data_IF_643269268128
#
_entry.id   IF_643269268128
#
_cell.length_a   1.000
_cell.length_b   1.000
_cell.length_c   1.000
_cell.angle_alpha   90.00
_cell.angle_beta   90.00
_cell.angle_gamma   90.00
#
_symmetry.space_group_name_H-M   'P 1'
#
loop_
_entity.id
_entity.type
_entity.pdbx_description
1 polymer ?
#
# COMPACT_ATOMS: atom_id res chain seq x y z
N UNK A 1 -4.11 16.72 -9.59
CA UNK A 1 -3.95 14.97 -8.93
C UNK A 1 -2.95 15.26 -7.47
N UNK A 2 -3.78 15.03 -6.31
CA UNK A 2 -3.41 14.66 -5.32
C UNK A 2 -2.51 13.24 -5.08
N UNK A 3 -1.52 13.23 -3.92
CA UNK A 3 -0.56 12.02 -4.04
C UNK A 3 -0.75 11.31 -2.66
N UNK A 4 -0.78 10.99 -2.18
CA UNK A 4 -0.53 9.57 -0.99
C UNK A 4 0.41 8.69 -1.00
N UNK A 5 1.73 9.47 -0.61
CA UNK A 5 3.11 8.38 -0.35
C UNK A 5 3.35 8.10 0.71
N UNK A 6 4.19 6.99 0.82
CA UNK A 6 4.09 6.20 2.01
C UNK A 6 2.63 5.37 2.41
N UNK A 7 2.72 4.79 1.45
CA UNK A 7 1.12 4.46 1.75
C UNK A 7 0.73 3.20 2.90
N UNK A 8 0.75 1.98 2.74
CA UNK A 8 0.08 0.72 3.88
C UNK A 8 1.51 0.70 4.28
N UNK A 9 2.07 -0.07 3.94
CA UNK A 9 3.10 -0.64 4.15
C UNK A 9 4.36 0.43 4.62
N UNK A 10 4.28 1.28 3.69
CA UNK A 10 5.12 2.23 4.27
C UNK A 10 5.23 3.04 5.13
N UNK A 11 3.77 3.43 5.30
CA UNK A 11 3.87 3.67 6.65
C UNK A 11 3.84 3.16 8.11
N UNK A 12 3.60 1.63 7.98
CA UNK A 12 3.96 1.06 8.82
C UNK A 12 5.52 0.76 9.48
N UNK A 13 6.59 0.85 8.49
CA UNK A 13 7.89 0.57 8.54
C UNK A 13 8.46 1.99 8.75
N UNK A 14 7.79 2.82 8.29
CA UNK A 14 8.45 4.16 8.96
C UNK A 14 8.06 4.87 10.55
N UNK A 15 6.39 4.24 10.89
CA UNK A 15 5.98 4.32 12.44
C UNK A 15 7.03 3.26 13.01
N UNK A 16 8.13 2.50 12.62
CA UNK A 16 8.39 1.82 13.11
C UNK A 16 10.42 2.46 12.90
N UNK A 17 10.54 1.03 12.49
CA UNK A 17 12.04 0.51 11.43
C UNK A 17 11.52 -0.43 10.53
N UNK A 18 12.19 -0.38 9.48
CA UNK A 18 12.13 -1.49 8.65
C UNK A 18 12.09 -2.83 9.36
N UNK A 19 13.43 -2.80 9.70
CA UNK A 19 13.35 -4.05 10.93
C UNK A 19 12.40 -4.47 11.85
N UNK A 20 11.84 -3.46 12.48
CA UNK A 20 11.32 -3.89 13.84
C UNK A 20 10.03 -4.28 12.92
N UNK A 21 9.64 -3.06 12.26
CA UNK A 21 8.47 -3.75 11.23
C UNK A 21 7.94 -5.25 10.97
N UNK A 22 8.94 -5.80 10.23
CA UNK A 22 9.34 -6.90 9.58
C UNK A 22 9.27 -7.74 11.30
N UNK A 23 9.94 -7.74 11.99
CA UNK A 23 10.21 -8.48 12.83
C UNK A 23 8.67 -8.62 13.45
N UNK A 24 7.94 -7.86 13.66
CA UNK A 24 6.64 -7.64 14.45
C UNK A 24 6.13 -8.30 13.59
N UNK A 25 5.86 -8.46 12.40
CA UNK A 25 4.69 -8.97 10.94
C UNK A 25 4.87 -10.54 11.85
N UNK A 26 5.86 -11.36 12.41
CA UNK A 26 6.05 -12.37 12.67
C UNK A 26 5.57 -12.79 14.15
N UNK A 27 6.19 -12.00 14.68
CA UNK A 27 5.99 -12.03 16.19
C UNK A 27 5.21 -11.17 17.31
N UNK A 28 4.31 -10.43 16.65
CA UNK A 28 3.57 -9.93 17.39
C UNK A 28 2.54 -9.26 16.25
N UNK A 29 1.87 -10.12 15.48
CA UNK A 29 1.32 -10.03 14.28
C UNK A 29 -0.04 -9.23 14.84
N UNK A 30 -1.11 -9.33 15.59
CA UNK A 30 -1.92 -8.24 16.61
C UNK A 30 -1.34 -6.89 16.31
N UNK A 31 -0.27 -6.68 17.14
CA UNK A 31 0.26 -5.53 17.22
C UNK A 31 0.18 -4.48 15.73
N UNK A 32 0.77 -5.22 14.87
CA UNK A 32 0.83 -5.15 13.09
C UNK A 32 -0.44 -4.68 12.68
N UNK A 33 -1.17 -5.17 13.06
CA UNK A 33 -2.63 -5.01 12.49
C UNK A 33 -3.31 -4.44 12.78
N UNK A 34 -3.45 -3.51 14.57
CA UNK A 34 -3.86 -2.61 15.01
C UNK A 34 -3.22 -1.46 14.56
N UNK A 35 -1.54 -1.21 14.36
CA UNK A 35 -1.38 -0.20 13.49
C UNK A 35 -1.65 -0.39 12.18
N UNK A 36 -1.65 -0.74 11.66
CA UNK A 36 -2.15 -1.28 10.11
C UNK A 36 -3.62 -0.43 10.01
N UNK A 37 -4.74 -1.08 11.14
CA UNK A 37 -5.71 -0.64 10.88
C UNK A 37 -6.32 0.81 11.00
N UNK A 38 -5.03 1.69 12.02
CA UNK A 38 -5.57 3.38 12.50
C UNK A 38 -4.72 3.78 11.13
N UNK A 39 -3.61 2.92 10.42
CA UNK A 39 -3.22 3.87 8.64
C UNK A 39 -4.06 3.67 8.20
N UNK A 40 -5.32 2.75 7.85
CA UNK A 40 -6.48 3.18 7.22
C UNK A 40 -7.26 3.69 7.63
N UNK A 41 -7.44 3.90 8.63
CA UNK A 41 -8.96 4.88 9.26
C UNK A 41 -8.07 6.21 9.37
N UNK A 42 -6.79 6.59 9.34
CA UNK A 42 -5.94 8.10 8.64
C UNK A 42 -6.48 7.80 7.13
N UNK A 43 -5.94 7.33 6.33
CA UNK A 43 -6.26 7.34 4.97
C UNK A 43 -7.72 7.49 4.40
N UNK A 44 -8.61 6.98 4.95
CA UNK A 44 -10.25 6.89 4.88
C UNK A 44 -10.53 8.55 5.02
N UNK A 45 -10.06 9.18 6.27
CA UNK A 45 -10.65 10.34 6.40
C UNK A 45 -9.50 11.79 6.03
N UNK A 46 -8.03 10.84 5.35
CA UNK A 46 -7.64 11.98 4.34
C UNK A 46 -8.30 11.97 2.98
N UNK A 47 -9.09 11.10 2.66
CA UNK A 47 -9.74 10.77 1.39
C UNK A 47 -10.96 11.58 1.60
N UNK A 48 -12.16 11.40 2.31
CA UNK A 48 -12.84 11.88 2.75
C UNK A 48 -12.97 13.92 2.52
N UNK A 49 -11.99 14.17 2.68
CA UNK A 49 -11.58 15.36 3.11
C UNK A 49 -10.90 16.01 1.87
N UNK A 50 -9.95 14.69 0.87
CA UNK A 50 -9.56 15.47 -0.29
C UNK A 50 -10.30 15.68 -1.42
N UNK A 51 -11.37 14.23 -1.53
CA UNK A 51 -12.71 14.35 -2.42
C UNK A 51 -13.84 15.53 -2.21
N UNK A 52 -12.94 16.22 -1.48
CA UNK A 52 -14.51 17.53 -1.35
C UNK A 52 -13.34 18.50 -1.85
N UNK A 53 -12.11 18.46 -2.17
CA UNK A 53 -11.66 19.77 -3.62
C UNK A 53 -11.42 18.95 -5.02
N UNK A 54 -11.43 19.84 -5.51
CA UNK A 54 -11.24 19.61 -7.41
C UNK A 54 -10.12 19.63 -7.52
N UNK A 55 -10.00 17.90 -7.73
CA UNK A 55 -8.43 17.38 -7.63
C UNK A 55 -9.51 16.39 -9.14
N UNK A 56 -8.45 16.34 -10.23
CA UNK A 56 -8.48 15.68 -10.91
C UNK A 56 -8.21 13.91 -11.16
N UNK A 57 -7.35 13.73 -10.29
CA UNK A 57 -6.84 12.29 -9.60
C UNK A 57 -6.46 12.73 -7.91
N UNK A 58 -6.37 11.12 -7.66
CA UNK A 58 -5.70 10.81 -6.74
C UNK A 58 -4.96 9.99 -6.93
N UNK A 59 -3.73 9.66 -6.46
CA UNK A 59 -2.49 8.59 -6.64
C UNK A 59 -2.03 8.01 -5.27
N UNK A 60 -2.09 6.69 -5.31
CA UNK A 60 -1.87 6.00 -4.21
C UNK A 60 -0.64 5.22 -4.41
N UNK A 61 0.94 5.28 -3.51
CA UNK A 61 2.20 4.84 -3.99
C UNK A 61 2.03 4.06 -2.54
N UNK A 62 3.01 2.50 -2.52
CA UNK A 62 3.29 1.99 -1.55
C UNK A 62 4.25 0.78 -2.22
N UNK A 63 5.59 0.49 -1.60
CA UNK A 63 6.35 -0.36 -2.29
C UNK A 63 6.81 -1.27 -1.10
N UNK A 64 6.07 -2.51 -1.75
CA UNK A 64 6.52 -3.68 -1.26
C UNK A 64 7.59 -4.93 -1.86
N UNK A 65 8.52 -4.09 -2.77
CA UNK A 65 9.33 -5.18 -3.50
C UNK A 65 10.28 -5.17 -2.90
N UNK A 66 11.24 -6.38 -3.70
CA UNK A 66 12.53 -6.24 -3.90
C UNK A 66 13.03 -6.63 -4.78
N UNK A 67 14.46 -6.94 -4.85
CA UNK A 67 14.93 -6.99 -6.52
C UNK A 67 14.29 -8.38 -7.16
N UNK A 68 13.74 -9.35 -6.24
CA UNK A 68 13.28 -10.74 -6.76
C UNK A 68 12.25 -11.11 -5.96
N UNK A 69 11.33 -10.46 -5.61
CA UNK A 69 9.99 -10.45 -5.64
C UNK A 69 9.39 -9.32 -4.35
N UNK A 70 8.54 -10.20 -3.68
CA UNK A 70 7.90 -9.48 -2.17
C UNK A 70 9.10 -9.54 -0.95
N UNK A 71 9.04 -8.19 -0.30
CA UNK A 71 9.68 -8.42 0.95
C UNK A 71 9.50 -9.48 1.93
N UNK A 72 8.27 -9.39 1.98
CA UNK A 72 7.33 -10.28 2.72
C UNK A 72 6.59 -11.70 2.69
N UNK A 73 7.06 -11.82 1.34
CA UNK A 73 6.67 -12.95 0.66
C UNK A 73 4.89 -12.91 0.40
N UNK A 74 4.67 -13.88 -0.54
CA UNK A 74 2.81 -13.92 -0.78
C UNK A 74 2.46 -14.06 -0.12
N UNK A 75 2.14 -14.92 0.98
CA UNK A 75 1.44 -15.52 1.93
C UNK A 75 1.55 -14.38 3.01
N UNK A 76 1.84 -14.05 3.63
CA UNK A 76 2.17 -12.59 4.55
C UNK A 76 1.16 -11.42 3.90
N UNK A 77 2.12 -11.07 2.59
CA UNK A 77 1.77 -10.25 2.28
C UNK A 77 -0.12 -9.85 1.99
N UNK A 78 -0.50 -11.43 1.41
CA UNK A 78 -1.87 -11.66 1.03
C UNK A 78 -3.13 -11.18 2.70
N UNK A 79 -1.97 -11.51 3.82
CA UNK A 79 -2.60 -11.77 5.09
C UNK A 79 -3.14 -9.97 5.64
N UNK A 80 -1.63 -9.26 5.83
CA UNK A 80 -1.68 -8.06 6.06
C UNK A 80 -1.47 -7.24 5.47
N UNK A 81 -0.94 -6.90 3.67
CA UNK A 81 -1.02 -5.60 3.24
C UNK A 81 -2.08 -5.67 2.45
N UNK A 82 -2.20 -6.83 1.28
CA UNK A 82 -3.32 -6.82 0.40
C UNK A 82 -4.86 -6.33 0.99
N UNK A 83 -5.01 -6.75 2.09
CA UNK A 83 -6.40 -6.29 2.57
C UNK A 83 -6.56 -4.67 2.61
N UNK A 84 -5.82 -4.13 3.43
CA UNK A 84 -6.15 -2.46 3.05
C UNK A 84 -5.28 -1.76 1.95
N UNK A 85 -4.90 -2.54 1.35
CA UNK A 85 -4.82 -2.31 -0.05
C UNK A 85 -6.03 -1.96 -1.39
N UNK A 86 -6.70 -3.20 -0.91
CA UNK A 86 -8.17 -3.15 -1.57
C UNK A 86 -8.83 -2.45 -1.37
N UNK A 87 -8.92 -1.84 0.08
CA UNK A 87 -9.99 -0.49 0.72
C UNK A 87 -9.47 0.40 -0.65
N UNK A 88 -8.12 1.19 -1.05
CA UNK A 88 -8.13 2.08 -1.90
C UNK A 88 -8.79 1.83 -3.49
N UNK A 89 -9.30 0.86 -3.58
CA UNK A 89 -9.88 0.69 -5.10
C UNK A 89 -11.57 0.54 -4.81
N UNK A 90 -11.95 0.68 -3.71
CA UNK A 90 -13.32 0.92 -3.36
C UNK A 90 -13.86 2.75 -3.48
N UNK A 91 -12.63 3.79 -3.35
CA UNK A 91 -12.65 4.70 -3.67
C UNK A 91 -13.36 5.64 -5.11
N UNK A 92 -12.83 4.83 -6.17
CA UNK A 92 -13.99 5.84 -7.74
C UNK A 92 -13.68 4.30 -8.04
N UNK A 93 -14.29 3.51 -8.68
CA UNK A 93 -14.28 2.42 -9.76
C UNK A 93 -13.98 3.04 -11.12
N UNK A 94 -14.05 4.29 -11.47
CA UNK A 94 -14.08 5.00 -12.62
C UNK A 94 -12.16 5.36 -13.08
N UNK A 95 -12.00 5.23 -11.67
CA UNK A 95 -10.07 6.05 -11.63
C UNK A 95 -9.52 4.85 -11.66
N UNK A 96 -9.23 4.48 -12.20
CA UNK A 96 -7.68 3.19 -11.86
C UNK A 96 -6.62 3.10 -10.93
N UNK A 97 -6.84 2.21 -9.74
CA UNK A 97 -5.70 2.27 -8.64
C UNK A 97 -4.78 1.60 -9.24
N UNK A 98 -3.51 2.44 -9.60
CA UNK A 98 -2.12 1.63 -10.13
C UNK A 98 -1.50 1.58 -9.13
N UNK A 99 -0.91 0.66 -8.70
CA UNK A 99 0.61 -0.33 -7.85
C UNK A 99 1.17 -0.23 -8.56
N UNK A 100 2.06 0.78 -8.14
CA UNK A 100 3.42 0.52 -8.93
C UNK A 100 4.52 -0.19 -8.24
N UNK A 101 4.71 -1.19 -8.22
CA UNK A 101 5.55 -2.18 -7.77
C UNK A 101 6.92 -2.04 -8.78
N UNK A 102 7.78 -1.12 -9.05
CA UNK A 102 8.88 -0.59 -9.23
C UNK A 102 9.59 -1.43 -9.69
N UNK A 103 9.98 -2.69 -10.45
CA UNK A 103 11.18 -3.24 -11.06
C UNK A 103 11.77 -2.71 -11.58
N UNK A 104 12.77 -2.13 -11.48
CA UNK A 104 13.83 -0.97 -12.25
C UNK A 104 14.28 -1.85 -13.00
N UNK A 105 14.11 -2.89 -14.22
CA UNK A 105 14.29 -2.40 -15.11
C UNK A 105 13.78 -2.30 -16.60
N UNK A 106 14.99 -1.66 -17.15
CA UNK A 106 14.54 -0.38 -17.75
C UNK A 106 13.27 -0.64 -19.40
N UNK A 107 12.86 0.37 -19.51
CA UNK A 107 11.78 0.78 -20.83
C UNK A 107 10.54 0.52 -20.09
N UNK A 108 9.68 1.81 -19.74
CA UNK A 108 8.43 2.46 -19.55
C UNK A 108 7.76 1.63 -20.62
N UNK A 109 6.72 0.65 -20.37
CA UNK A 109 5.18 0.42 -20.91
C UNK A 109 4.74 -0.31 -19.79
N UNK A 110 3.26 0.21 -19.47
CA UNK A 110 2.58 0.13 -18.09
C UNK A 110 2.25 -1.02 -18.10
N UNK A 111 2.72 -1.79 -16.46
CA UNK A 111 2.56 -3.13 -16.48
C UNK A 111 0.83 -3.39 -15.35
N UNK A 112 0.07 -3.65 -15.69
CA UNK A 112 -1.11 -4.45 -15.55
C UNK A 112 -0.76 -5.36 -13.87
N UNK A 113 -0.61 -5.56 -12.63
CA UNK A 113 -0.11 -6.06 -11.92
C UNK A 113 -1.54 -7.16 -11.95
N UNK A 114 -0.85 -8.64 -12.97
CA UNK A 114 -1.78 -9.78 -12.99
C UNK A 114 -1.71 -10.75 -11.61
N UNK A 115 -2.19 -10.33 -10.98
CA UNK A 115 -2.07 -10.59 -9.43
C UNK A 115 -2.57 -12.20 -9.64
N UNK A 116 -2.05 -13.25 -10.39
CA UNK A 116 -2.40 -14.29 -10.41
C UNK A 116 -0.71 -15.69 -9.67
N UNK A 117 -0.86 -15.71 -8.84
CA UNK A 117 -0.06 -16.56 -7.78
C UNK A 117 -1.26 -16.81 -6.48
#
# INVERSE_FOLDING_TARGET
MFSITMGYFERLWSLFSMEEALANMITDEKLTMEVLDKVEEHHHRLLDTVLDYDYEAVYFGDDWGQQKGLIIGPNLWRKLIKSGVDVYNTVQPEIPVEYCVSKYRGDKDTFTVDLYV
#
